data_IF_478436957501
#
_entry.id   IF_478436957501
#
_cell.length_a   1.000
_cell.length_b   1.000
_cell.length_c   1.000
_cell.angle_alpha   90.00
_cell.angle_beta   90.00
_cell.angle_gamma   90.00
#
_symmetry.space_group_name_H-M   'P 1'
#
loop_
_entity.id
_entity.type
_entity.pdbx_description
1 polymer ?
#
# COMPACT_ATOMS: atom_id res chain seq x y z
N UNK A 1 12.90 21.67 9.82
CA UNK A 1 11.72 21.25 10.02
C UNK A 1 12.55 21.89 11.85
N UNK A 2 11.94 23.44 12.23
CA UNK A 2 11.94 23.88 13.59
C UNK A 2 10.59 23.54 14.55
N UNK A 3 10.85 24.08 15.77
CA UNK A 3 9.10 24.14 16.31
C UNK A 3 8.72 25.25 15.79
N UNK A 4 9.77 26.62 15.71
CA UNK A 4 8.80 27.54 14.90
C UNK A 4 8.79 27.91 13.43
N UNK A 5 9.43 26.65 12.71
CA UNK A 5 9.08 26.82 10.97
C UNK A 5 7.47 26.49 10.88
N UNK A 6 7.70 26.52 9.44
CA UNK A 6 6.01 26.37 8.55
C UNK A 6 5.45 24.80 9.42
N UNK A 7 6.14 24.41 9.75
CA UNK A 7 5.89 22.66 9.95
C UNK A 7 5.82 22.33 11.76
N UNK A 8 6.15 23.31 12.15
CA UNK A 8 6.22 23.08 13.62
C UNK A 8 4.99 22.98 14.32
N UNK A 9 3.75 22.79 13.76
CA UNK A 9 2.66 22.28 14.28
C UNK A 9 2.41 21.15 13.78
N UNK A 10 2.83 20.39 13.49
CA UNK A 10 2.89 18.71 12.59
C UNK A 10 3.77 17.90 13.75
N UNK A 11 4.85 18.29 14.01
CA UNK A 11 5.93 17.89 15.21
C UNK A 11 6.07 18.36 16.34
N UNK A 12 5.65 19.22 17.25
CA UNK A 12 5.64 19.96 18.78
C UNK A 12 4.35 19.53 19.19
N UNK A 13 4.30 18.76 19.73
CA UNK A 13 3.41 18.39 20.88
C UNK A 13 3.43 16.49 21.25
N UNK A 14 2.18 15.88 21.84
CA UNK A 14 2.23 14.64 21.94
C UNK A 14 2.32 14.24 20.96
N UNK A 15 2.60 12.99 20.97
CA UNK A 15 2.79 11.83 19.79
C UNK A 15 1.18 11.44 19.94
N UNK A 16 0.14 11.34 19.63
CA UNK A 16 -1.41 10.89 19.92
C UNK A 16 -2.08 9.86 18.52
N UNK A 17 -0.66 9.18 18.05
CA UNK A 17 -0.93 7.73 17.57
C UNK A 17 -0.66 7.01 18.61
N UNK A 18 -2.06 5.49 18.80
CA UNK A 18 -2.33 4.96 19.42
C UNK A 18 -2.24 3.67 18.94
N UNK A 19 -1.42 2.49 18.66
CA UNK A 19 -1.52 1.03 18.30
C UNK A 19 -1.70 0.01 19.09
N UNK A 20 -2.22 0.09 20.35
CA UNK A 20 -2.84 -0.53 20.92
C UNK A 20 -4.50 -0.88 20.96
N UNK A 21 -5.01 -0.15 19.94
CA UNK A 21 -6.60 -0.14 19.68
C UNK A 21 -6.29 -1.10 18.64
N UNK A 22 -6.89 -1.90 18.67
CA UNK A 22 -7.18 -3.29 17.57
C UNK A 22 -7.94 -2.77 16.04
N UNK A 23 -8.15 -1.39 15.84
CA UNK A 23 -8.53 -0.83 14.64
C UNK A 23 -7.90 0.93 14.70
N UNK A 24 -6.66 1.50 14.33
CA UNK A 24 -6.07 2.33 14.06
C UNK A 24 -6.07 2.93 12.35
N UNK A 25 -6.75 4.40 12.30
CA UNK A 25 -6.75 4.61 10.63
C UNK A 25 -6.04 6.10 10.74
N UNK A 26 -4.91 6.10 9.99
CA UNK A 26 -4.23 7.08 9.46
C UNK A 26 -4.30 7.95 8.00
N UNK A 27 -5.45 9.12 8.87
CA UNK A 27 -5.50 9.75 7.72
C UNK A 27 -4.89 10.95 7.16
N UNK A 28 -4.32 11.04 5.93
CA UNK A 28 -3.16 11.85 5.15
C UNK A 28 -3.69 12.97 4.46
N UNK A 29 -4.86 12.65 4.11
CA UNK A 29 -5.96 13.72 2.72
C UNK A 29 -4.74 15.40 3.27
N UNK A 30 -4.95 16.04 4.67
CA UNK A 30 -4.28 17.09 5.21
C UNK A 30 -3.05 17.37 4.73
N UNK A 31 -2.40 16.50 4.05
CA UNK A 31 -0.64 16.78 3.94
C UNK A 31 -0.48 16.94 2.35
N UNK A 32 -1.65 16.45 1.60
CA UNK A 32 -1.67 16.05 0.36
C UNK A 32 -1.05 18.12 -0.17
N UNK A 33 -0.88 19.38 0.22
CA UNK A 33 -0.67 20.75 -0.15
C UNK A 33 1.00 20.82 0.40
N UNK A 34 1.68 19.74 0.82
CA UNK A 34 3.00 19.48 0.99
C UNK A 34 3.19 18.64 0.71
N UNK A 35 3.79 18.01 -0.69
CA UNK A 35 4.96 16.80 -0.86
C UNK A 35 6.13 16.43 -0.06
N UNK A 36 6.99 17.65 0.52
CA UNK A 36 7.94 17.68 1.55
C UNK A 36 7.45 17.08 3.11
N UNK A 37 6.36 17.80 3.72
CA UNK A 37 5.98 17.51 4.39
C UNK A 37 5.17 16.22 4.71
N UNK A 38 4.36 15.77 3.45
CA UNK A 38 3.56 14.29 3.05
C UNK A 38 4.76 13.26 3.36
N UNK A 39 6.13 13.04 3.14
CA UNK A 39 7.12 12.24 2.55
C UNK A 39 8.02 12.65 4.21
N UNK A 40 7.94 13.23 4.42
CA UNK A 40 8.40 12.90 6.24
C UNK A 40 7.61 12.54 7.25
N UNK A 41 6.11 12.72 7.58
CA UNK A 41 5.41 12.14 8.00
C UNK A 41 4.77 10.52 7.79
N UNK A 42 5.12 10.47 6.81
CA UNK A 42 4.84 8.75 5.95
C UNK A 42 6.38 8.06 6.52
N UNK A 43 7.24 8.41 6.15
CA UNK A 43 8.30 7.80 7.30
C UNK A 43 8.79 7.75 8.52
N UNK A 44 8.20 8.94 8.99
CA UNK A 44 7.58 8.25 10.94
C UNK A 44 6.46 7.97 10.89
N UNK A 45 5.43 7.74 10.25
CA UNK A 45 4.17 6.82 10.31
C UNK A 45 4.91 5.15 10.23
N UNK A 46 5.59 5.07 8.95
CA UNK A 46 6.13 3.61 8.26
C UNK A 46 7.30 3.08 9.35
N UNK A 47 7.89 4.01 10.03
CA UNK A 47 9.03 3.50 10.96
C UNK A 47 8.35 3.00 12.58
N UNK A 48 6.77 4.08 13.17
CA UNK A 48 6.27 3.48 13.82
C UNK A 48 5.47 2.48 14.03
N UNK A 49 5.52 2.26 12.82
CA UNK A 49 4.36 0.51 12.20
C UNK A 49 5.28 -0.24 12.17
N UNK A 50 6.39 -0.13 12.22
CA UNK A 50 7.48 -0.90 12.18
C UNK A 50 7.87 -1.68 13.70
N UNK A 51 7.84 -0.34 14.25
CA UNK A 51 8.20 -0.97 15.55
C UNK A 51 7.15 -1.62 16.07
N UNK A 52 6.45 -1.22 15.89
CA UNK A 52 4.67 -2.08 16.42
C UNK A 52 4.62 -3.58 16.16
N UNK A 53 4.96 -3.68 14.93
CA UNK A 53 5.08 -4.81 14.04
C UNK A 53 5.58 -5.98 14.90
N UNK A 54 7.09 -5.37 14.97
CA UNK A 54 8.60 -6.12 15.33
C UNK A 54 8.26 -6.35 16.71
N UNK A 55 8.45 -5.28 17.55
CA UNK A 55 8.58 -5.13 18.79
C UNK A 55 7.36 -5.67 19.85
N UNK A 56 6.06 -4.77 19.34
CA UNK A 56 4.84 -5.03 19.95
C UNK A 56 4.40 -6.70 19.89
N UNK A 57 3.15 -7.15 20.95
CA UNK A 57 3.03 -8.11 21.08
C UNK A 57 2.54 -8.91 19.74
N UNK A 58 3.64 -10.26 19.85
CA UNK A 58 3.70 -11.32 18.80
C UNK A 58 2.71 -12.34 18.98
N UNK A 59 1.69 -13.02 19.47
CA UNK A 59 0.80 -13.25 20.25
C UNK A 59 -0.55 -13.18 19.48
N UNK A 60 -0.21 -11.55 19.00
CA UNK A 60 -1.54 -11.27 18.08
C UNK A 60 -0.71 -10.90 16.58
N UNK A 61 -1.79 -10.79 15.72
CA UNK A 61 -2.31 -10.93 14.28
C UNK A 61 -2.19 -9.79 13.87
N UNK A 62 -1.12 -9.05 13.31
CA UNK A 62 -1.54 -7.23 12.58
C UNK A 62 -1.27 -7.58 11.31
N UNK A 63 -2.61 -6.48 10.93
CA UNK A 63 -2.12 -6.16 9.09
C UNK A 63 -2.30 -4.84 8.99
N UNK A 64 -1.33 -4.21 8.32
CA UNK A 64 -1.51 -3.21 8.15
C UNK A 64 -1.89 -3.06 6.24
N UNK A 65 -3.11 -1.96 6.21
CA UNK A 65 -3.10 -1.82 4.77
C UNK A 65 -3.15 -0.62 4.45
N UNK A 66 -2.49 -0.27 3.18
CA UNK A 66 -1.83 1.31 2.85
C UNK A 66 -2.56 1.34 1.72
N UNK A 67 -3.67 2.26 1.55
CA UNK A 67 -4.31 3.07 0.49
C UNK A 67 -3.04 3.87 -0.34
N UNK A 68 -3.09 3.90 -1.87
CA UNK A 68 -2.99 4.57 -2.85
C UNK A 68 -1.38 4.48 -2.55
N UNK A 69 -1.07 3.32 -2.40
CA UNK A 69 0.22 2.82 -2.07
C UNK A 69 1.93 3.94 -3.21
N UNK A 70 1.01 4.02 -4.03
CA UNK A 70 1.97 4.25 -5.58
C UNK A 70 2.63 5.62 -4.80
N UNK A 71 2.33 6.33 -4.35
CA UNK A 71 2.82 7.31 -3.90
C UNK A 71 4.09 7.12 -3.01
N UNK A 72 4.07 6.37 -2.13
CA UNK A 72 4.95 5.63 -1.50
C UNK A 72 5.79 4.51 -1.86
N UNK A 73 5.65 4.41 -3.09
CA UNK A 73 6.78 3.32 -3.79
C UNK A 73 7.80 3.76 -4.37
N UNK A 74 8.22 4.95 -4.38
CA UNK A 74 8.91 5.65 -5.02
C UNK A 74 10.10 6.50 -4.44
N UNK A 75 11.46 6.21 -4.65
CA UNK A 75 12.33 6.86 -4.06
C UNK A 75 12.40 5.91 -2.69
N UNK A 76 13.66 6.61 -1.87
CA UNK A 76 14.00 5.72 -0.04
C UNK A 76 12.44 5.30 0.30
N UNK A 77 11.66 5.95 0.68
CA UNK A 77 10.63 5.23 1.57
C UNK A 77 10.16 4.05 0.72
N UNK A 78 9.97 3.82 -0.83
CA UNK A 78 9.52 2.66 -1.36
C UNK A 78 10.35 1.19 -1.22
N UNK A 79 12.01 1.60 -0.54
CA UNK A 79 12.72 0.81 -0.22
C UNK A 79 12.69 0.48 1.25
N UNK A 80 12.09 1.27 2.10
CA UNK A 80 11.75 1.15 3.27
C UNK A 80 10.72 0.20 3.35
N UNK A 81 9.63 0.62 2.77
CA UNK A 81 8.50 -0.01 2.64
C UNK A 81 8.64 -1.65 1.97
N UNK A 82 9.63 -1.92 1.09
CA UNK A 82 10.03 -3.27 0.74
C UNK A 82 10.50 -4.20 1.53
N UNK A 83 11.73 -3.84 2.38
CA UNK A 83 11.89 -4.40 3.62
C UNK A 83 11.32 -4.61 5.02
N UNK A 84 10.00 -3.61 4.93
CA UNK A 84 8.87 -3.66 5.96
C UNK A 84 8.31 -5.22 5.69
N UNK A 85 7.60 -5.46 4.14
CA UNK A 85 7.18 -6.39 3.57
C UNK A 85 7.69 -7.69 3.74
N UNK A 86 8.52 -7.83 3.90
CA UNK A 86 9.50 -9.33 3.74
C UNK A 86 9.46 -9.69 5.40
N UNK A 87 9.61 -8.42 6.55
CA UNK A 87 9.96 -8.78 7.71
C UNK A 87 8.44 -8.92 8.59
N UNK A 88 7.15 -8.58 7.70
CA UNK A 88 6.20 -8.75 8.34
C UNK A 88 5.44 -10.18 8.32
N UNK A 89 5.39 -11.01 7.26
CA UNK A 89 5.57 -12.53 7.67
C UNK A 89 6.21 -13.17 8.63
N UNK A 90 7.48 -12.33 9.11
CA UNK A 90 8.10 -13.50 10.08
C UNK A 90 7.09 -12.67 11.35
N UNK A 91 6.65 -12.38 11.34
CA UNK A 91 6.40 -11.38 13.12
C UNK A 91 4.54 -11.56 12.93
N UNK A 92 4.15 -12.40 12.25
CA UNK A 92 2.76 -12.95 12.31
C UNK A 92 2.12 -11.33 11.98
N UNK A 93 2.64 -10.96 10.82
CA UNK A 93 1.60 -10.00 10.14
C UNK A 93 1.64 -10.19 9.17
N UNK A 94 0.42 -8.97 8.31
CA UNK A 94 0.72 -9.25 6.90
C UNK A 94 -0.01 -7.28 6.28
N UNK A 95 0.28 -7.27 5.12
CA UNK A 95 0.55 -6.62 4.28
C UNK A 95 -0.09 -6.56 3.68
N UNK A 96 -1.09 -5.05 3.34
CA UNK A 96 -2.31 -5.19 1.77
C UNK A 96 -1.73 -3.58 1.57
N UNK A 97 -1.23 -3.49 -0.33
CA UNK A 97 -1.29 -2.46 -0.66
C UNK A 97 -2.21 -2.71 -1.66
N UNK A 98 -2.80 -1.19 -1.55
CA UNK A 98 -3.90 -0.96 -2.57
C UNK A 98 -3.73 0.20 -3.65
N UNK A 99 -4.21 -0.10 -4.80
CA UNK A 99 -3.68 1.59 -5.72
C UNK A 99 -5.50 0.80 -6.78
N UNK A 100 -5.42 2.19 -7.72
CA UNK A 100 -6.40 2.19 -8.83
C UNK A 100 -6.30 0.99 -9.65
N UNK A 101 -5.25 1.31 -10.19
CA UNK A 101 -4.74 0.82 -11.71
C UNK A 101 -3.89 -0.30 -11.34
N UNK A 102 -3.79 -1.54 -12.02
CA UNK A 102 -2.68 -2.43 -11.90
C UNK A 102 -1.45 -2.04 -12.63
N UNK A 103 -0.92 -1.06 -13.06
CA UNK A 103 -0.57 -0.51 -13.82
C UNK A 103 0.14 0.54 -13.40
N UNK A 104 -0.26 1.19 -12.08
CA UNK A 104 0.59 1.92 -11.06
C UNK A 104 1.60 0.77 -10.45
N UNK A 105 1.13 -0.33 -9.79
CA UNK A 105 2.47 -0.90 -9.27
C UNK A 105 3.65 -1.61 -9.93
N UNK A 106 3.33 -1.28 -11.11
CA UNK A 106 4.55 -1.74 -12.13
C UNK A 106 5.31 -1.07 -12.63
N UNK A 107 4.94 0.69 -12.35
CA UNK A 107 5.52 1.73 -12.75
C UNK A 107 6.98 1.48 -12.18
N UNK A 108 7.75 1.05 -10.81
CA UNK A 108 8.71 1.41 -10.19
C UNK A 108 9.36 -0.36 -9.74
N UNK A 109 10.90 -0.83 -9.83
CA UNK A 109 10.87 -1.74 -9.64
C UNK A 109 10.67 -2.05 -8.30
N UNK A 110 10.38 -1.42 -7.23
CA UNK A 110 10.02 -1.83 -5.92
C UNK A 110 8.29 -2.16 -5.60
N UNK A 111 7.78 -1.54 -6.54
CA UNK A 111 5.99 -1.96 -6.65
C UNK A 111 5.82 -3.19 -7.46
N UNK A 112 6.96 -3.16 -8.41
CA UNK A 112 7.14 -4.97 -8.80
C UNK A 112 7.87 -6.29 -8.19
N UNK A 113 8.26 -5.59 -7.02
CA UNK A 113 9.07 -6.66 -5.83
C UNK A 113 7.67 -7.06 -4.99
N UNK A 114 7.22 -6.00 -4.66
CA UNK A 114 5.76 -6.26 -4.02
C UNK A 114 4.91 -7.17 -4.63
N UNK A 115 4.36 -6.71 -5.97
CA UNK A 115 3.32 -7.70 -6.47
C UNK A 115 4.37 -8.93 -6.48
N UNK A 116 5.45 -9.46 -7.09
CA UNK A 116 5.88 -10.86 -6.91
C UNK A 116 6.11 -11.20 -5.71
N UNK A 117 5.97 -10.79 -4.45
CA UNK A 117 6.33 -11.11 -2.96
C UNK A 117 4.95 -11.09 -2.89
N UNK A 118 3.84 -11.02 -3.12
CA UNK A 118 2.62 -10.93 -3.04
C UNK A 118 2.00 -12.25 -2.72
N UNK A 119 1.20 -13.01 -1.75
CA UNK A 119 1.01 -14.52 -1.98
C UNK A 119 -0.62 -14.40 -2.64
N UNK A 120 -1.21 -12.99 -2.44
CA UNK A 120 -2.36 -13.12 -3.40
C UNK A 120 -2.43 -11.81 -3.85
N UNK A 121 -3.19 -11.61 -5.20
CA UNK A 121 -3.32 -10.36 -5.57
C UNK A 121 -5.21 -10.78 -5.64
N UNK A 122 -5.76 -9.32 -5.50
CA UNK A 122 -7.17 -9.13 -5.48
C UNK A 122 -7.50 -8.23 -6.56
N UNK A 123 -7.81 -8.51 -8.28
CA UNK A 123 -7.98 -7.38 -9.38
C UNK A 123 -9.48 -7.50 -8.88
N UNK A 124 -9.90 -6.00 -8.88
CA UNK A 124 -11.34 -5.17 -9.01
C UNK A 124 -11.29 -5.38 -10.37
N UNK A 125 -12.78 -4.73 -10.95
CA UNK A 125 -12.80 -4.56 -12.01
C UNK A 125 -12.23 -3.04 -12.73
N UNK A 126 -11.45 -3.00 -14.13
CA UNK A 126 -9.82 -2.76 -14.20
C UNK A 126 -11.10 -2.00 -15.98
N UNK A 127 -9.88 -0.91 -16.62
CA UNK A 127 -10.69 -0.52 -17.64
C UNK A 127 -9.98 -1.64 -18.54
N UNK A 128 -10.62 -1.95 -19.45
CA UNK A 128 -9.96 -2.50 -20.93
C UNK A 128 -8.73 -1.71 -21.43
N UNK A 129 -8.42 -0.85 -21.21
CA UNK A 129 -7.12 -0.09 -21.55
C UNK A 129 -6.22 -0.12 -20.64
N UNK A 130 -6.59 -0.41 -18.91
CA UNK A 130 -5.20 -1.10 -18.35
C UNK A 130 -4.88 -2.54 -18.42
N UNK A 131 -5.84 -3.29 -18.79
CA UNK A 131 -5.86 -4.68 -18.80
C UNK A 131 -4.76 -4.78 -20.19
N UNK A 132 -5.06 -4.25 -21.31
CA UNK A 132 -4.47 -4.36 -22.59
C UNK A 132 -3.12 -3.94 -22.16
N UNK A 133 -2.87 -2.88 -21.48
CA UNK A 133 -1.79 -2.74 -21.56
C UNK A 133 -1.09 -3.73 -20.46
N UNK A 134 -1.25 -4.15 -19.68
CA UNK A 134 -0.68 -4.85 -18.67
C UNK A 134 -0.75 -6.47 -19.33
N UNK A 135 -1.71 -6.73 -20.49
CA UNK A 135 -1.28 -7.86 -21.02
C UNK A 135 0.00 -7.35 -22.04
N UNK A 136 0.35 -6.29 -22.48
CA UNK A 136 0.99 -5.92 -23.75
C UNK A 136 2.66 -5.87 -22.78
N UNK A 137 2.64 -5.50 -21.50
CA UNK A 137 3.92 -5.69 -20.96
C UNK A 137 3.89 -6.97 -19.96
N UNK A 138 3.17 -8.18 -20.51
CA UNK A 138 3.48 -8.83 -19.41
C UNK A 138 3.61 -8.97 -17.95
N UNK A 139 2.65 -7.72 -17.63
CA UNK A 139 2.62 -7.02 -15.47
C UNK A 139 2.01 -8.19 -15.00
N UNK A 140 1.07 -9.10 -15.45
CA UNK A 140 0.65 -10.42 -14.68
C UNK A 140 1.03 -11.90 -15.28
N UNK A 141 1.32 -12.92 -14.56
CA UNK A 141 1.51 -14.32 -15.44
C UNK A 141 0.12 -14.68 -15.42
N UNK A 142 -0.77 -14.46 -16.65
CA UNK A 142 -2.06 -15.22 -16.80
C UNK A 142 -1.51 -15.01 -18.69
N UNK A 143 -2.81 -16.49 -18.85
CA UNK A 143 -2.56 -16.42 -20.31
C UNK A 143 -3.60 -15.95 -20.99
N UNK A 144 -3.32 -15.63 -22.31
CA UNK A 144 -4.71 -14.61 -23.32
C UNK A 144 -5.83 -14.89 -22.52
N UNK A 145 -6.81 -16.15 -21.90
CA UNK A 145 -7.39 -16.62 -21.66
C UNK A 145 -8.03 -16.11 -20.30
N UNK A 146 -6.71 -15.52 -19.24
CA UNK A 146 -7.35 -15.11 -18.12
C UNK A 146 -7.10 -13.55 -17.95
N UNK A 147 -6.84 -13.34 -19.07
CA UNK A 147 -6.44 -11.70 -19.41
C UNK A 147 -8.07 -11.49 -20.04
N UNK A 148 -8.53 -12.44 -21.12
CA UNK A 148 -9.98 -11.96 -21.27
C UNK A 148 -10.90 -12.16 -20.22
N UNK A 149 -10.81 -12.63 -19.60
CA UNK A 149 -11.19 -13.06 -18.29
C UNK A 149 -11.23 -12.06 -17.38
N UNK A 150 -10.08 -11.24 -17.16
CA UNK A 150 -9.85 -10.02 -16.60
C UNK A 150 -10.63 -9.04 -16.87
N UNK A 151 -11.04 -8.87 -18.31
CA UNK A 151 -11.58 -7.80 -19.01
C UNK A 151 -13.05 -8.22 -18.65
N UNK A 152 -13.92 -9.16 -18.30
CA UNK A 152 -14.67 -9.25 -17.58
C UNK A 152 -15.55 -8.85 -16.54
N UNK A 153 -14.52 -8.69 -15.31
CA UNK A 153 -14.89 -8.03 -13.72
C UNK A 153 -15.71 -7.11 -14.22
N UNK A 154 -16.78 -7.14 -13.56
CA UNK A 154 -17.54 -5.72 -13.18
C UNK A 154 -17.75 -5.34 -11.89
N UNK A 155 -17.92 -4.23 -11.64
CA UNK A 155 -18.54 -3.60 -10.47
C UNK A 155 -19.36 -2.84 -10.29
N UNK A 156 -20.68 -2.61 -9.85
CA UNK A 156 -21.62 -2.02 -9.63
C UNK A 156 -21.93 -1.47 -8.32
N UNK A 157 -21.92 -0.41 -8.38
CA UNK A 157 -21.44 0.37 -6.95
C UNK A 157 -22.69 0.31 -6.51
N UNK A 158 -23.00 0.11 -4.56
CA UNK A 158 -23.83 0.19 -3.92
C UNK A 158 -24.79 -1.50 -4.31
N UNK A 159 -23.92 -2.58 -4.98
CA UNK A 159 -24.83 -3.44 -5.59
C UNK A 159 -24.04 -4.73 -5.32
N UNK A 160 -22.93 -5.12 -6.26
CA UNK A 160 -21.71 -5.96 -5.70
C UNK A 160 -20.57 -5.71 -6.73
N UNK A 161 -19.20 -6.18 -5.86
CA UNK A 161 -17.87 -6.11 -6.78
C UNK A 161 -17.41 -7.81 -7.24
N UNK A 162 -17.27 -7.74 -8.31
CA UNK A 162 -16.63 -9.26 -8.46
C UNK A 162 -15.18 -8.58 -8.06
N UNK A 163 -14.39 -10.26 -8.02
CA UNK A 163 -12.43 -10.30 -7.66
C UNK A 163 -12.23 -11.18 -8.62
N UNK A 164 -10.76 -11.01 -9.30
CA UNK A 164 -10.77 -11.95 -10.27
C UNK A 164 -9.38 -12.18 -8.99
N UNK A 165 -9.28 -13.13 -8.32
CA UNK A 165 -7.72 -13.52 -7.56
C UNK A 165 -7.02 -14.40 -8.08
N UNK A 166 -5.62 -14.22 -8.06
CA UNK A 166 -4.43 -14.62 -8.03
C UNK A 166 -4.09 -15.13 -6.83
N UNK A 167 -3.42 -16.36 -6.53
CA UNK A 167 -2.92 -17.32 -5.86
C UNK A 167 -1.80 -18.01 -6.16
#
# INVERSE_FOLDING_TARGET
FTSAGQYGKYFVGKNNIDFKNPFTVLELSRLESSEHLKQVVLLQLIYQIQQDMFMGDRSQMKLVIIDEAWALLSGNIGAFIEKGYRRFRKYNGAAITITQSINDIYKDSIGKSIADNSAFMLLLGQSESAVNEAEANKRLALDEAGYRFLKTVRSTKGVYSEIFVIS
#
